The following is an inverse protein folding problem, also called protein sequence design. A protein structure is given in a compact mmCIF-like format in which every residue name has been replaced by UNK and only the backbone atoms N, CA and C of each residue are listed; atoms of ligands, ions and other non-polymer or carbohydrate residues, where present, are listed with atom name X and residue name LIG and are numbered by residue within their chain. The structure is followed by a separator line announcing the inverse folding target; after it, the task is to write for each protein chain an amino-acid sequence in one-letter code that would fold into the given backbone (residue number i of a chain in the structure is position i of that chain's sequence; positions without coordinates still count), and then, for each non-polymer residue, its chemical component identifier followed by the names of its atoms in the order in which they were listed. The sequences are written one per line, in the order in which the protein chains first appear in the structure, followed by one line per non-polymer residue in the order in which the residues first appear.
data_IF_526427421989
#
_entry.id   IF_526427421989
#
_cell.length_a   1.000
_cell.length_b   1.000
_cell.length_c   1.000
_cell.angle_alpha   90.00
_cell.angle_beta   90.00
_cell.angle_gamma   90.00
#
_symmetry.space_group_name_H-M   'P 1'
#
loop_
_entity.id
_entity.type
_entity.pdbx_description
1 polymer ?
#
# COMPACT_ATOMS: atom_id res chain seq x y z
N UNK A 1 15.77 -12.06 28.78
CA UNK A 1 14.65 -12.81 27.67
C UNK A 1 14.90 -12.03 25.99
N UNK A 2 14.57 -13.19 24.96
CA UNK A 2 15.01 -12.85 24.10
C UNK A 2 14.79 -11.53 23.26
N UNK A 3 13.63 -10.68 23.91
CA UNK A 3 13.22 -9.45 23.76
C UNK A 3 14.53 -8.19 23.87
N UNK A 4 15.28 -8.66 24.97
CA UNK A 4 16.16 -7.59 25.45
C UNK A 4 17.25 -7.19 24.44
N UNK A 5 17.71 -8.24 23.55
CA UNK A 5 18.68 -8.29 22.26
C UNK A 5 17.78 -7.10 21.09
N UNK A 6 18.14 -5.88 20.99
CA UNK A 6 17.64 -4.64 20.21
C UNK A 6 17.57 -5.14 18.75
N UNK A 7 18.20 -6.02 17.92
CA UNK A 7 18.36 -6.65 16.69
C UNK A 7 17.07 -7.09 16.55
N UNK A 8 16.35 -7.67 17.29
CA UNK A 8 15.01 -8.50 17.68
C UNK A 8 13.85 -7.31 17.73
N UNK A 9 14.01 -6.34 18.55
CA UNK A 9 13.12 -5.23 18.90
C UNK A 9 13.07 -4.58 17.58
N UNK A 10 14.24 -4.75 16.88
CA UNK A 10 14.26 -3.35 15.71
C UNK A 10 13.66 -4.26 14.86
N UNK A 11 13.55 -5.48 14.54
CA UNK A 11 12.72 -6.21 13.19
C UNK A 11 11.15 -6.17 13.60
N UNK A 12 10.48 -6.63 15.17
CA UNK A 12 9.01 -6.12 15.75
C UNK A 12 9.02 -5.06 15.35
N UNK A 13 9.71 -3.74 15.40
CA UNK A 13 9.21 -2.06 15.24
C UNK A 13 9.08 -2.39 14.17
N UNK A 14 9.78 -2.78 12.95
CA UNK A 14 9.46 -2.46 11.51
C UNK A 14 8.72 -3.18 10.80
N UNK A 15 8.35 -4.19 11.14
CA UNK A 15 7.09 -5.43 11.41
C UNK A 15 5.77 -4.75 11.52
N UNK A 16 5.33 -4.26 12.83
CA UNK A 16 4.34 -3.39 13.23
C UNK A 16 4.23 -2.33 12.29
N UNK A 17 5.19 -1.29 12.12
CA UNK A 17 4.72 -0.64 11.07
C UNK A 17 4.37 -0.40 9.39
N UNK A 18 5.16 -1.36 9.16
CA UNK A 18 4.52 -2.45 7.85
C UNK A 18 2.87 -2.70 7.79
N UNK A 19 2.51 -3.36 9.31
CA UNK A 19 1.29 -3.84 9.43
C UNK A 19 -0.10 -2.43 9.60
N UNK A 20 0.36 -1.36 10.43
CA UNK A 20 -0.14 -0.62 10.25
C UNK A 20 -0.52 0.43 8.98
N UNK A 21 1.04 0.34 8.42
CA UNK A 21 0.59 1.21 6.41
C UNK A 21 -0.33 0.20 5.91
N UNK A 22 0.01 -1.28 6.32
CA UNK A 22 -0.83 -1.99 5.60
C UNK A 22 -2.41 -2.18 5.92
N UNK A 23 -2.95 -1.87 7.15
CA UNK A 23 -4.06 -1.53 7.37
C UNK A 23 -4.70 -0.15 6.85
N UNK A 24 -3.74 0.87 7.16
CA UNK A 24 -4.22 2.07 6.56
C UNK A 24 -4.40 2.01 4.99
N UNK A 25 -3.84 1.76 4.19
CA UNK A 25 -3.55 1.61 2.98
C UNK A 25 -5.18 0.47 2.18
N UNK A 26 -5.21 -0.43 3.13
CA UNK A 26 -6.55 -1.46 2.64
C UNK A 26 -7.95 -0.74 3.31
N UNK A 27 -8.02 0.29 4.68
CA UNK A 27 -8.95 0.62 4.91
C UNK A 27 -9.26 2.31 3.73
N UNK A 28 -8.10 2.75 3.19
CA UNK A 28 -8.63 3.80 2.45
C UNK A 28 -8.58 3.20 1.11
N UNK A 29 -8.56 2.25 0.75
CA UNK A 29 -8.98 1.57 -0.80
C UNK A 29 -10.72 1.31 -0.23
N UNK A 30 -10.62 0.67 0.97
CA UNK A 30 -12.47 0.11 1.27
C UNK A 30 -13.23 1.32 1.46
N UNK A 31 -12.87 2.55 2.17
CA UNK A 31 -13.24 3.93 2.17
C UNK A 31 -13.60 4.61 0.85
N UNK A 32 -12.45 4.69 -0.02
CA UNK A 32 -12.99 5.19 -1.46
C UNK A 32 -13.89 4.54 -2.04
N UNK A 33 -13.97 3.04 -1.68
CA UNK A 33 -15.21 2.25 -2.56
C UNK A 33 -16.58 2.66 -2.19
N UNK A 34 -16.92 2.79 -0.64
CA UNK A 34 -18.32 2.82 -0.34
C UNK A 34 -18.19 4.32 -0.35
N UNK A 35 -17.47 5.36 -0.62
CA UNK A 35 -17.47 6.64 -1.09
C UNK A 35 -18.50 6.61 -2.40
N UNK A 36 -18.33 5.93 -3.51
CA UNK A 36 -18.22 6.04 -4.38
C UNK A 36 -17.27 6.58 -5.21
N UNK A 37 -15.90 6.63 -5.14
CA UNK A 37 -15.29 7.11 -5.80
C UNK A 37 -15.05 6.91 -7.59
N UNK A 38 -14.04 7.53 -7.93
CA UNK A 38 -14.13 7.02 -9.17
C UNK A 38 -13.63 5.83 -9.49
N UNK A 39 -13.89 4.86 -10.66
CA UNK A 39 -13.61 3.42 -10.54
C UNK A 39 -12.40 2.78 -10.78
N UNK A 40 -12.10 3.93 -11.54
CA UNK A 40 -10.39 4.02 -11.93
C UNK A 40 -9.46 3.76 -10.65
N UNK A 41 -9.86 5.30 -10.09
CA UNK A 41 -9.13 5.67 -8.67
C UNK A 41 -9.10 4.33 -7.41
N UNK A 42 -10.34 3.83 -7.56
CA UNK A 42 -10.26 2.67 -6.28
C UNK A 42 -10.12 1.61 -6.98
N UNK A 43 -10.09 0.81 -8.33
CA UNK A 43 -9.25 -0.26 -9.02
C UNK A 43 -7.84 0.13 -8.81
N UNK A 44 -7.31 1.29 -8.84
CA UNK A 44 -5.52 1.85 -8.29
C UNK A 44 -5.55 1.04 -7.33
N UNK A 45 -6.04 1.90 -6.06
CA UNK A 45 -5.65 1.61 -4.59
C UNK A 45 -5.93 0.17 -4.67
N UNK A 46 -6.83 -0.65 -4.75
CA UNK A 46 -7.30 -1.66 -4.62
C UNK A 46 -6.00 -2.38 -4.89
N UNK A 47 -5.56 -2.58 -5.78
CA UNK A 47 -4.04 -2.85 -6.47
C UNK A 47 -2.70 -2.86 -5.71
N UNK A 48 -3.15 -1.19 -5.30
CA UNK A 48 -1.77 -1.01 -4.54
C UNK A 48 -1.79 -1.90 -3.23
N UNK A 49 -3.54 -1.95 -2.53
CA UNK A 49 -3.66 -2.56 -1.08
C UNK A 49 -2.93 -4.16 -1.00
N UNK A 50 -3.33 -4.92 -2.01
CA UNK A 50 -3.35 -5.95 -2.35
C UNK A 50 -2.14 -6.59 -2.47
N UNK A 51 -1.25 -5.42 -3.20
CA UNK A 51 0.35 -5.61 -3.08
C UNK A 51 1.46 -5.89 -1.90
N UNK A 52 0.82 -4.83 -1.38
CA UNK A 52 1.55 -3.87 -0.14
C UNK A 52 1.26 -4.82 0.79
N UNK A 53 -0.11 -5.46 1.29
CA UNK A 53 -0.59 -6.50 2.10
C UNK A 53 0.60 -7.71 2.09
N UNK A 54 0.13 -8.34 0.74
CA UNK A 54 0.54 -9.66 0.95
C UNK A 54 2.53 -9.65 0.73
N UNK A 55 3.38 -8.41 0.51
CA UNK A 55 4.49 -8.40 0.40
C UNK A 55 4.92 -8.36 2.30
N UNK A 56 4.38 -7.53 2.82
CA UNK A 56 4.24 -6.90 3.69
C UNK A 56 4.13 -8.71 4.80
N UNK A 57 3.02 -9.53 4.44
CA UNK A 57 2.68 -10.32 5.44
C UNK A 57 3.82 -11.03 5.12
N UNK A 58 5.01 -11.69 3.74
CA UNK A 58 5.93 -12.36 3.18
C UNK A 58 7.25 -11.97 4.86
N UNK A 59 7.41 -10.87 4.81
CA UNK A 59 8.33 -9.62 5.52
C UNK A 59 7.75 -10.10 6.74
N UNK A 60 7.24 -9.95 7.53
CA UNK A 60 6.48 -10.02 8.77
C UNK A 60 6.65 -11.79 9.62
N UNK A 61 5.90 -12.43 8.32
CA UNK A 61 6.16 -13.90 8.79
C UNK A 61 7.81 -14.47 8.55
N UNK A 62 8.65 -14.09 7.19
CA UNK A 62 9.88 -14.17 7.64
C UNK A 62 10.75 -13.75 9.04
N UNK A 63 10.20 -12.48 9.22
CA UNK A 63 10.78 -12.17 10.50
C UNK A 63 10.49 -13.00 11.63
N UNK A 64 9.19 -12.94 11.92
CA UNK A 64 9.09 -14.36 12.98
C UNK A 64 9.41 -15.51 13.38
N UNK A 65 9.84 -16.09 11.92
CA UNK A 65 10.55 -17.61 11.63
C UNK A 65 12.00 -17.08 12.41
N UNK A 66 12.63 -16.38 11.42
CA UNK A 66 14.02 -15.66 12.51
C UNK A 66 14.15 -15.65 14.25
N UNK A 67 13.18 -15.04 14.04
CA UNK A 67 13.20 -14.54 15.68
C UNK A 67 13.06 -15.96 16.20
N UNK A 68 12.12 -16.84 16.29
CA UNK A 68 12.10 -18.76 16.29
C UNK A 68 13.02 -19.42 16.71
N UNK A 69 13.73 -18.99 15.39
CA UNK A 69 14.82 -19.75 15.20
C UNK A 69 14.53 -21.15 14.78
N UNK A 70 15.18 -22.45 14.96
CA UNK A 70 15.06 -23.47 14.85
C UNK A 70 14.09 -24.20 14.97
N UNK A 71 12.96 -23.86 16.47
CA UNK A 71 11.63 -23.86 16.54
C UNK A 71 10.69 -23.78 15.55
N UNK A 72 10.48 -22.48 14.87
CA UNK A 72 9.59 -22.24 14.14
C UNK A 72 9.87 -23.39 12.71
N UNK A 73 10.38 -24.09 12.26
CA UNK A 73 10.14 -24.95 11.55
C UNK A 73 9.43 -26.31 11.98
N UNK A 74 9.54 -27.03 12.96
CA UNK A 74 8.19 -27.12 13.79
C UNK A 74 7.43 -27.09 13.05
N UNK A 75 6.69 -27.98 13.64
CA UNK A 75 4.92 -27.95 13.82
C UNK A 75 4.34 -27.58 15.57
N UNK A 76 4.91 -27.41 16.03
CA UNK A 76 4.96 -26.87 17.44
C UNK A 76 4.25 -25.76 17.05
N UNK A 77 4.63 -24.60 16.81
CA UNK A 77 3.82 -23.45 16.24
C UNK A 77 3.66 -23.24 15.11
N UNK A 78 2.64 -22.40 14.47
CA UNK A 78 1.88 -22.35 13.32
C UNK A 78 2.56 -21.68 12.27
N UNK A 79 3.97 -21.39 12.51
CA UNK A 79 5.08 -20.52 11.52
C UNK A 79 4.89 -20.31 10.17
N UNK A 80 6.18 -22.10 10.65
CA UNK A 80 6.74 -22.99 8.94
C UNK A 80 5.29 -22.80 8.37
N UNK A 81 3.86 -22.94 8.64
CA UNK A 81 2.33 -22.95 7.58
C UNK A 81 2.40 -21.93 7.32
N UNK A 82 2.29 -21.19 7.74
CA UNK A 82 2.00 -19.40 7.82
C UNK A 82 3.32 -18.73 6.28
N UNK A 83 4.34 -19.36 6.44
CA UNK A 83 5.50 -19.20 5.84
C UNK A 83 4.76 -19.45 4.50
N UNK A 84 4.45 -20.92 4.19
CA UNK A 84 4.00 -21.58 3.23
C UNK A 84 3.09 -21.06 2.54
N UNK A 85 1.81 -20.49 3.22
CA UNK A 85 0.45 -19.70 2.84
C UNK A 85 1.10 -18.26 2.51
N UNK A 86 2.00 -17.80 3.11
CA UNK A 86 2.29 -16.49 2.78
C UNK A 86 2.71 -16.17 1.14
N UNK A 87 3.68 -17.11 0.61
CA UNK A 87 3.80 -17.45 -0.76
C UNK A 87 2.67 -17.42 -1.35
N UNK A 88 1.41 -18.34 -1.53
CA UNK A 88 0.76 -18.63 -2.39
C UNK A 88 -0.07 -17.22 -2.56
N UNK A 89 -0.26 -16.04 -1.51
CA UNK A 89 -1.67 -15.41 -1.93
C UNK A 89 -0.63 -13.94 -2.49
N UNK A 90 0.77 -14.25 -2.90
CA UNK A 90 1.35 -13.28 -3.56
C UNK A 90 1.00 -13.07 -5.17
N UNK A 91 0.78 -14.94 -5.92
CA UNK A 91 0.42 -15.24 -6.56
C UNK A 91 -1.01 -15.28 -7.15
N UNK A 92 -1.46 -16.05 -6.22
CA UNK A 92 -2.95 -16.16 -6.34
C UNK A 92 -4.07 -15.05 -6.47
N UNK A 93 -5.42 -14.82 -7.23
CA UNK A 93 -5.78 -13.57 -7.55
C UNK A 93 -4.98 -12.69 -8.36
N UNK A 94 -4.00 -12.46 -9.03
CA UNK A 94 -3.27 -11.92 -10.49
C UNK A 94 -1.84 -11.81 -9.25
N UNK A 95 -0.80 -11.89 -9.91
CA UNK A 95 0.75 -11.79 -9.35
C UNK A 95 0.76 -10.09 -8.93
N UNK A 96 1.64 -9.86 -7.84
CA UNK A 96 2.13 -8.71 -7.66
C UNK A 96 2.62 -7.74 -9.04
N UNK A 97 3.36 -8.58 -10.29
CA UNK A 97 3.60 -8.13 -11.34
C UNK A 97 2.55 -7.35 -12.38
N UNK A 98 1.35 -8.13 -11.97
CA UNK A 98 0.30 -7.74 -12.74
C UNK A 98 -0.14 -6.58 -11.30
N UNK A 99 -0.59 -6.43 -10.70
CA UNK A 99 -0.88 -5.37 -10.18
C UNK A 99 0.21 -4.14 -9.99
N UNK A 100 1.11 -4.35 -10.59
CA UNK A 100 1.69 -3.04 -10.79
C UNK A 100 1.55 -2.56 -12.05
N UNK A 101 1.28 -3.39 -13.07
CA UNK A 101 0.57 -2.70 -14.13
C UNK A 101 -1.08 -2.59 -14.10
N UNK A 102 -1.68 -2.59 -13.26
CA UNK A 102 -2.76 -2.14 -13.47
C UNK A 102 -2.69 -0.96 -12.38
N UNK A 103 -1.98 -0.85 -11.65
CA UNK A 103 -1.36 0.53 -10.75
C UNK A 103 -0.68 1.55 -11.90
N UNK A 104 0.42 1.14 -12.02
CA UNK A 104 0.48 2.01 -13.88
C UNK A 104 -0.34 2.68 -14.77
N UNK A 105 -1.37 1.80 -14.84
CA UNK A 105 -2.42 1.59 -16.14
C UNK A 105 -3.51 2.85 -15.91
N UNK A 106 -4.06 2.60 -14.44
CA UNK A 106 -5.06 3.42 -14.21
C UNK A 106 -4.36 4.64 -13.69
N UNK A 107 -3.32 5.16 -13.16
CA UNK A 107 -2.71 5.95 -12.65
C UNK A 107 -2.03 6.99 -13.99
N UNK A 108 -1.76 6.15 -15.26
CA UNK A 108 -1.33 7.41 -16.28
C UNK A 108 -2.58 7.85 -17.17
N UNK A 109 -3.67 6.85 -17.21
CA UNK A 109 -5.39 7.49 -17.39
C UNK A 109 -5.81 8.86 -16.31
N UNK A 110 -5.37 8.57 -14.72
CA UNK A 110 -5.83 9.79 -14.24
C UNK A 110 -5.41 10.81 -14.62
N UNK A 111 -3.75 10.75 -14.88
CA UNK A 111 -2.90 11.64 -15.28
C UNK A 111 -3.36 12.54 -16.73
N UNK A 112 -3.51 11.89 -17.47
CA UNK A 112 -3.77 12.12 -18.98
C UNK A 112 -5.23 12.89 -18.92
N UNK A 113 -6.19 12.87 -18.17
CA UNK A 113 -7.27 13.51 -17.90
C UNK A 113 -7.03 14.79 -16.92
N UNK A 114 -6.45 14.84 -15.82
CA UNK A 114 -6.04 16.12 -15.35
C UNK A 114 -5.16 17.22 -16.36
N UNK A 115 -4.11 16.68 -17.13
CA UNK A 115 -3.32 17.50 -18.10
C UNK A 115 -3.86 17.93 -19.13
N UNK A 116 -5.27 17.21 -19.32
CA UNK A 116 -6.13 17.20 -20.29
C UNK A 116 -6.94 18.54 -19.91
N UNK A 117 -7.49 18.63 -18.86
CA UNK A 117 -8.29 19.27 -18.26
C UNK A 117 -7.27 20.90 -18.00
N UNK A 118 -6.04 20.53 -17.58
CA UNK A 118 -5.17 21.90 -17.32
C UNK A 118 -5.02 22.72 -18.73
N UNK A 119 -4.80 21.72 -19.57
CA UNK A 119 -4.36 22.16 -21.01
C UNK A 119 -6.18 23.29 -21.51
N UNK A 120 -7.22 22.46 -21.12
CA UNK A 120 -8.74 23.29 -21.36
C UNK A 120 -8.74 24.62 -20.63
N UNK A 121 -8.18 24.54 -19.24
CA UNK A 121 -8.34 25.76 -18.60
C UNK A 121 -7.29 26.89 -18.88
N UNK A 122 -6.25 26.55 -19.39
CA UNK A 122 -5.48 27.31 -20.64
C UNK A 122 -4.03 27.79 -19.23
N UNK A 123 -4.22 27.10 -18.92
CA UNK A 123 -3.09 26.91 -17.38
C UNK A 123 -1.57 26.45 -18.04
N UNK A 124 -1.42 26.12 -19.41
CA UNK A 124 -0.09 25.59 -19.63
C UNK A 124 0.70 26.39 -20.77
N UNK A 125 1.42 27.46 -19.87
CA UNK A 125 2.78 28.08 -20.51
C UNK A 125 3.20 26.83 -19.94
N UNK A 126 4.68 26.16 -20.25
CA UNK A 126 5.76 25.31 -20.33
C UNK A 126 5.27 23.90 -20.14
N UNK A 127 5.05 22.99 -20.97
CA UNK A 127 5.72 21.63 -21.34
C UNK A 127 5.12 21.26 -22.10
N UNK A 128 5.28 20.67 -23.84
CA UNK A 128 4.75 20.36 -24.63
C UNK A 128 4.42 18.56 -24.18
N UNK A 129 3.97 17.96 -25.37
CA UNK A 129 3.67 16.76 -25.48
C UNK A 129 4.80 15.41 -24.37
N UNK A 130 4.89 15.10 -24.26
CA UNK A 130 5.84 14.47 -23.07
C UNK A 130 5.13 12.87 -24.26
N UNK A 131 5.60 12.46 -25.10
CA UNK A 131 6.43 11.53 -25.88
C UNK A 131 6.97 9.68 -24.90
N UNK A 132 7.07 8.62 -25.34
CA UNK A 132 7.08 7.91 -24.31
C UNK A 132 8.47 7.10 -23.76
N UNK A 133 9.17 8.49 -23.65
CA UNK A 133 10.74 8.10 -22.58
C UNK A 133 10.73 9.67 -22.32
N UNK A 134 9.97 10.79 -22.06
CA UNK A 134 10.30 12.16 -21.53
C UNK A 134 9.95 11.96 -20.18
N UNK A 135 10.98 12.47 -19.48
CA UNK A 135 11.53 12.04 -17.87
C UNK A 135 9.62 13.24 -17.15
N UNK A 136 9.07 12.57 -16.24
CA UNK A 136 8.51 13.20 -15.71
C UNK A 136 8.44 14.04 -15.28
N UNK A 137 7.60 15.43 -16.11
CA UNK A 137 8.05 16.87 -15.12
C UNK A 137 7.33 16.79 -13.23
N UNK A 138 8.10 17.17 -12.49
CA UNK A 138 7.98 16.79 -11.22
C UNK A 138 6.68 17.54 -11.18
N UNK A 139 5.73 16.95 -10.24
CA UNK A 139 4.37 16.98 -10.35
C UNK A 139 4.29 17.98 -9.33
N UNK A 140 3.09 19.42 -9.51
CA UNK A 140 3.20 20.08 -8.44
C UNK A 140 2.59 18.99 -6.98
N UNK A 141 3.18 19.21 -5.91
CA UNK A 141 2.62 18.62 -4.88
C UNK A 141 1.72 18.53 -4.84
N UNK A 142 0.45 17.78 -5.28
CA UNK A 142 -0.91 17.92 -4.12
C UNK A 142 -0.76 17.58 -3.03
N UNK A 143 -0.50 19.09 -2.28
CA UNK A 143 -0.77 18.74 -0.52
C UNK A 143 -2.40 17.67 -0.20
N UNK A 144 -2.14 16.69 -0.15
CA UNK A 144 -3.07 15.89 0.24
C UNK A 144 -3.00 16.74 1.48
N UNK A 145 -3.92 17.44 1.57
CA UNK A 145 -4.41 17.81 3.15
C UNK A 145 -5.25 16.89 3.54
N UNK A 146 -4.31 16.30 3.93
CA UNK A 146 -5.56 15.32 5.46
C UNK A 146 -6.13 16.02 5.88
N UNK A 147 -7.27 16.32 5.63
CA UNK A 147 -8.14 16.94 6.89
C UNK A 147 -8.24 16.38 8.07
N UNK A 148 -7.51 17.23 8.48
CA UNK A 148 -7.45 16.67 10.32
C UNK A 148 -8.86 16.82 10.79
N UNK A 149 -9.50 17.36 10.29
CA UNK A 149 -11.54 17.68 10.68
C UNK A 149 -12.12 16.50 11.14
N UNK A 150 -11.78 15.58 9.95
CA UNK A 150 -12.38 13.78 10.24
C UNK A 150 -11.42 12.87 10.54
N UNK A 151 -10.30 13.07 11.30
CA UNK A 151 -9.51 12.55 12.16
C UNK A 151 -10.17 12.81 13.69
N UNK A 152 -10.61 13.61 13.79
CA UNK A 152 -10.71 14.34 15.41
C UNK A 152 -12.59 13.61 15.82
N UNK A 153 -13.19 12.83 14.61
CA UNK A 153 -14.22 12.27 14.29
C UNK A 153 -14.96 10.98 14.82
N UNK A 154 -13.52 10.58 14.76
CA UNK A 154 -13.98 8.62 15.26
C UNK A 154 -13.23 8.53 16.33
N UNK A 155 -11.93 9.62 17.04
CA UNK A 155 -11.32 9.19 18.44
C UNK A 155 -12.73 9.83 19.38
N UNK A 156 -13.66 10.04 19.78
CA UNK A 156 -14.84 10.61 20.46
C UNK A 156 -16.11 9.68 20.27
N UNK A 157 -16.43 8.42 19.79
CA UNK A 157 -17.05 7.05 19.45
C UNK A 157 -16.74 6.12 20.19
N UNK A 158 -15.17 5.92 20.65
CA UNK A 158 -14.61 4.63 20.65
C UNK A 158 -14.61 4.65 22.29
N UNK A 159 -14.75 5.67 23.09
CA UNK A 159 -14.89 5.39 24.75
C UNK A 159 -16.39 6.02 25.10
N UNK A 160 -17.77 5.42 24.54
CA UNK A 160 -19.01 5.54 25.43
C UNK A 160 -19.34 4.09 25.31
#
# INVERSE_FOLDING_TARGET
PIREFQAVSFKLADSLTLIDAARGLLWSAAAADDAGADPGYVRRLVSEAKKFCTETAWTVVNHAMQVLGGIGYTNVYPVERLLRDTRLIMIWTGTNEVMDLIIQHEWFKEKDREWAAAEAAGERALSGPVGPTGACPASPARDVEFDAENANLEEEKVYE
#
